data_IF_981006638394
#
_entry.id   IF_981006638394
#
_cell.length_a   1.000
_cell.length_b   1.000
_cell.length_c   1.000
_cell.angle_alpha   90.00
_cell.angle_beta   90.00
_cell.angle_gamma   90.00
#
_symmetry.space_group_name_H-M   'P 1'
#
loop_
_entity.id
_entity.type
_entity.pdbx_description
1 polymer ?
#
# COMPACT_ATOMS: atom_id res chain seq x y z
N UNK A 1 23.73 -30.21 6.70
CA UNK A 1 22.95 -30.02 8.56
C UNK A 1 22.98 -28.35 7.90
N UNK A 2 24.34 -27.25 7.78
CA UNK A 2 24.73 -25.97 8.16
C UNK A 2 23.89 -25.49 6.79
N UNK A 3 23.24 -25.99 5.57
CA UNK A 3 22.65 -24.97 4.52
C UNK A 3 21.35 -24.72 4.71
N UNK A 4 20.65 -26.26 5.74
CA UNK A 4 19.04 -26.61 5.44
C UNK A 4 19.17 -25.33 7.04
N UNK A 5 19.42 -25.14 8.19
CA UNK A 5 19.95 -24.23 8.90
C UNK A 5 19.80 -22.82 8.41
N UNK A 6 20.76 -22.52 7.36
CA UNK A 6 21.20 -21.46 6.99
C UNK A 6 19.91 -20.37 6.08
N UNK A 7 19.40 -21.49 5.70
CA UNK A 7 18.03 -21.21 4.63
C UNK A 7 16.66 -21.14 5.63
N UNK A 8 16.55 -21.46 6.72
CA UNK A 8 15.67 -21.73 7.86
C UNK A 8 15.70 -20.43 8.68
N UNK A 9 16.95 -20.11 9.03
CA UNK A 9 17.15 -18.93 9.92
C UNK A 9 16.51 -17.83 8.85
N UNK A 10 17.23 -17.61 7.54
CA UNK A 10 17.10 -16.73 6.35
C UNK A 10 15.88 -16.56 6.45
N UNK A 11 14.86 -17.76 6.05
CA UNK A 11 13.27 -17.08 6.03
C UNK A 11 12.54 -16.64 6.90
N UNK A 12 13.03 -17.36 8.16
CA UNK A 12 12.67 -16.78 9.41
C UNK A 12 12.69 -15.21 9.37
N UNK A 13 13.78 -14.97 9.42
CA UNK A 13 14.52 -13.14 9.40
C UNK A 13 13.05 -12.62 7.91
N UNK A 14 13.72 -12.67 7.01
CA UNK A 14 12.73 -12.57 5.81
C UNK A 14 11.23 -12.31 6.35
N UNK A 15 10.16 -13.46 6.72
CA UNK A 15 9.12 -13.36 7.34
C UNK A 15 8.63 -12.47 8.38
N UNK A 16 9.55 -12.02 9.28
CA UNK A 16 9.52 -11.77 10.35
C UNK A 16 9.61 -10.04 9.91
N UNK A 17 10.95 -9.35 8.96
CA UNK A 17 10.90 -8.22 8.13
C UNK A 17 9.80 -7.55 7.60
N UNK A 18 8.99 -8.98 6.60
CA UNK A 18 7.98 -8.56 6.36
C UNK A 18 6.88 -8.16 6.90
N UNK A 19 6.57 -8.85 8.39
CA UNK A 19 5.26 -8.68 8.89
C UNK A 19 6.03 -6.96 9.58
N UNK A 20 6.96 -6.87 10.06
CA UNK A 20 7.36 -5.43 10.73
C UNK A 20 7.36 -4.29 9.45
N UNK A 21 7.57 -4.93 8.19
CA UNK A 21 7.42 -3.66 7.24
C UNK A 21 6.09 -3.49 6.97
N UNK A 22 5.13 -4.37 6.84
CA UNK A 22 3.23 -4.68 6.91
C UNK A 22 3.13 -3.85 8.04
N UNK A 23 3.49 -3.76 9.07
CA UNK A 23 2.71 -3.10 10.33
C UNK A 23 3.10 -1.70 10.13
N UNK A 24 4.58 -1.32 9.27
CA UNK A 24 5.22 0.66 9.60
C UNK A 24 4.23 0.75 7.96
N UNK A 25 4.05 0.42 7.37
CA UNK A 25 3.09 0.93 5.85
C UNK A 25 1.63 0.58 6.56
N UNK A 26 1.42 0.24 7.57
CA UNK A 26 -0.27 0.27 7.68
C UNK A 26 -0.31 1.82 8.76
N UNK A 27 0.85 2.16 9.25
CA UNK A 27 0.78 3.49 10.25
C UNK A 27 -0.07 4.67 9.76
N UNK A 28 0.88 5.02 8.17
CA UNK A 28 -0.21 6.42 7.47
C UNK A 28 -1.46 6.12 7.02
N UNK A 29 -1.81 4.98 6.74
CA UNK A 29 -3.69 4.24 6.35
C UNK A 29 -4.24 4.96 7.52
N UNK A 30 -3.61 3.91 8.53
CA UNK A 30 -4.33 4.14 10.11
C UNK A 30 -4.96 5.42 10.55
N UNK A 31 -3.60 6.31 9.88
CA UNK A 31 -3.93 7.82 10.64
C UNK A 31 -4.71 8.73 9.64
N UNK A 32 -4.51 8.28 8.38
CA UNK A 32 -5.64 8.71 7.04
C UNK A 32 -7.13 8.16 7.84
N UNK A 33 -7.19 6.97 7.86
CA UNK A 33 -8.79 6.51 8.15
C UNK A 33 -9.50 6.42 9.42
N UNK A 34 -8.40 6.86 10.64
CA UNK A 34 -8.85 8.23 11.55
C UNK A 34 -9.65 9.13 11.18
N UNK A 35 -8.99 10.08 10.43
CA UNK A 35 -8.91 11.52 10.49
C UNK A 35 -10.24 11.78 9.55
N UNK A 36 -10.54 10.69 8.87
CA UNK A 36 -11.74 10.76 7.80
C UNK A 36 -13.03 10.10 8.04
N UNK A 37 -12.88 8.96 8.90
CA UNK A 37 -14.00 8.52 9.55
C UNK A 37 -14.35 8.93 10.81
N UNK A 38 -13.41 10.11 11.26
CA UNK A 38 -14.12 11.06 12.88
C UNK A 38 -13.49 9.67 14.01
N UNK A 39 -12.60 9.13 13.65
CA UNK A 39 -11.99 8.53 15.16
C UNK A 39 -12.27 7.03 15.15
N UNK A 40 -13.48 6.65 14.05
CA UNK A 40 -14.34 5.28 14.18
C UNK A 40 -13.00 3.87 13.54
N UNK A 41 -11.90 4.24 13.00
CA UNK A 41 -11.38 3.02 12.35
C UNK A 41 -9.95 2.90 13.30
N UNK A 42 -10.01 1.19 13.40
CA UNK A 42 -9.05 0.54 13.99
C UNK A 42 -7.73 0.32 13.03
N UNK A 43 -6.84 0.17 14.02
CA UNK A 43 -5.64 -0.06 13.46
C UNK A 43 -5.30 -1.71 12.44
N UNK A 44 -6.09 -2.44 12.84
CA UNK A 44 -6.51 -4.02 12.33
C UNK A 44 -6.87 -3.54 11.02
N UNK A 45 -8.15 -2.95 11.17
CA UNK A 45 -8.72 -2.01 9.67
C UNK A 45 -7.56 -2.04 8.29
N UNK A 46 -6.84 -0.77 9.15
CA UNK A 46 -5.76 -0.52 7.98
C UNK A 46 -4.68 -1.49 7.80
N UNK A 47 -4.40 -2.48 8.37
CA UNK A 47 -3.76 -3.86 8.27
C UNK A 47 -4.25 -4.66 7.12
N UNK A 48 -5.59 -4.77 7.48
CA UNK A 48 -6.05 -5.41 6.26
C UNK A 48 -6.34 -4.68 4.97
N UNK A 49 -6.61 -3.45 5.35
CA UNK A 49 -6.53 -2.09 3.71
C UNK A 49 -5.43 -2.44 3.14
N UNK A 50 -4.18 -2.86 3.99
CA UNK A 50 -3.06 -2.72 3.37
C UNK A 50 -2.16 -4.07 2.77
N UNK A 51 -2.91 -5.33 3.12
CA UNK A 51 -2.78 -6.41 2.61
C UNK A 51 -3.57 -6.91 1.39
N UNK A 52 -5.36 -6.36 1.76
CA UNK A 52 -6.24 -6.77 0.70
C UNK A 52 -6.10 -5.89 -0.25
N UNK A 53 -5.93 -4.36 -0.10
CA UNK A 53 -5.74 -3.46 -1.09
C UNK A 53 -5.07 -4.06 -2.25
N UNK A 54 -3.63 -4.11 -2.33
CA UNK A 54 -2.26 -4.47 -3.30
C UNK A 54 -3.29 -5.76 -3.69
N UNK A 55 -3.60 -6.36 -3.17
CA UNK A 55 -4.09 -7.90 -3.47
C UNK A 55 -4.81 -8.07 -4.68
N UNK A 56 -6.24 -7.53 -4.03
CA UNK A 56 -7.20 -6.66 -5.13
C UNK A 56 -6.81 -5.72 -6.70
N UNK A 57 -6.00 -5.09 -6.09
CA UNK A 57 -5.79 -4.46 -7.67
C UNK A 57 -5.10 -5.21 -8.20
N UNK A 58 -3.83 -5.66 -8.03
CA UNK A 58 -2.87 -6.83 -8.79
C UNK A 58 -3.88 -8.14 -9.42
N UNK A 59 -4.88 -8.27 -8.88
CA UNK A 59 -5.84 -9.11 -9.20
C UNK A 59 -7.08 -8.59 -10.53
N UNK A 60 -7.92 -7.36 -9.76
CA UNK A 60 -8.06 -6.84 -10.95
C UNK A 60 -7.50 -6.16 -12.28
N UNK A 61 -6.76 -5.37 -12.18
CA UNK A 61 -5.32 -5.04 -12.93
C UNK A 61 -4.81 -6.41 -13.70
N UNK A 62 -4.66 -7.55 -13.56
CA UNK A 62 -4.34 -8.59 -14.47
C UNK A 62 -5.52 -9.00 -15.14
N UNK A 63 -6.72 -9.36 -14.61
CA UNK A 63 -7.93 -9.92 -15.41
C UNK A 63 -8.26 -8.49 -16.50
N UNK A 64 -8.23 -7.41 -15.93
CA UNK A 64 -8.58 -6.10 -16.83
C UNK A 64 -7.76 -6.39 -18.21
N UNK A 65 -6.11 -6.58 -17.95
CA UNK A 65 -5.42 -6.05 -18.96
C UNK A 65 -5.69 -7.56 -19.92
N UNK A 66 -5.86 -8.16 -19.42
CA UNK A 66 -6.33 -9.23 -20.26
C UNK A 66 -7.51 -9.49 -21.41
N UNK A 67 -8.26 -9.24 -20.41
CA UNK A 67 -9.48 -8.76 -21.62
C UNK A 67 -9.88 -8.04 -22.18
N UNK A 68 -9.43 -6.66 -21.94
CA UNK A 68 -9.46 -5.53 -22.64
C UNK A 68 -8.27 -5.57 -23.16
N UNK A 69 -7.02 -6.28 -23.33
CA UNK A 69 -6.15 -6.20 -24.31
C UNK A 69 -6.46 -7.18 -25.52
N UNK A 70 -7.55 -8.00 -25.15
CA UNK A 70 -8.01 -8.72 -26.80
C UNK A 70 -9.19 -7.82 -26.85
N UNK A 71 -9.48 -7.13 -26.58
CA UNK A 71 -10.53 -5.93 -27.57
C UNK A 71 -10.27 -4.55 -27.92
N UNK A 72 -9.15 -4.33 -27.29
CA UNK A 72 -8.58 -2.77 -26.93
C UNK A 72 -7.29 -2.74 -27.59
N UNK A 73 -6.85 -3.65 -27.41
CA UNK A 73 -4.75 -3.60 -27.77
C UNK A 73 -4.14 -2.76 -26.86
N UNK A 74 -3.06 -2.34 -27.49
CA UNK A 74 -2.25 -1.44 -26.48
C UNK A 74 -2.56 -0.40 -25.02
N UNK A 75 -4.26 0.20 -25.82
CA UNK A 75 -4.55 0.85 -24.82
C UNK A 75 -5.46 0.53 -23.74
N UNK A 76 -5.33 -0.82 -23.53
CA UNK A 76 -5.78 -1.36 -22.31
C UNK A 76 -5.17 -1.69 -20.83
N UNK A 77 -4.10 -1.25 -20.87
CA UNK A 77 -3.46 -1.28 -19.78
C UNK A 77 -3.82 0.03 -19.06
N UNK A 78 -4.23 1.18 -19.59
CA UNK A 78 -4.42 2.37 -18.75
C UNK A 78 -5.86 2.25 -18.61
N UNK A 79 -7.06 1.63 -19.04
CA UNK A 79 -8.56 1.58 -18.50
C UNK A 79 -8.26 0.43 -17.77
N UNK A 80 -7.47 -0.51 -17.57
CA UNK A 80 -6.83 -1.77 -16.44
C UNK A 80 -6.82 -1.14 -15.16
N UNK A 81 -5.85 -0.02 -15.66
CA UNK A 81 -5.08 0.32 -14.41
C UNK A 81 -6.34 1.58 -13.81
N UNK A 82 -6.96 2.13 -14.17
CA UNK A 82 -7.93 2.56 -13.77
C UNK A 82 -9.08 1.73 -13.02
N UNK A 83 -9.58 0.71 -13.71
CA UNK A 83 -10.20 0.02 -12.55
C UNK A 83 -9.63 -1.05 -11.80
N UNK A 84 -8.57 -1.37 -11.42
CA UNK A 84 -7.78 -1.60 -10.48
C UNK A 84 -7.64 -0.56 -9.49
N UNK A 85 -7.39 0.30 -9.75
CA UNK A 85 -7.51 1.72 -8.77
C UNK A 85 -9.11 2.02 -7.85
N UNK A 86 -10.03 1.80 -9.32
CA UNK A 86 -11.39 2.00 -8.40
C UNK A 86 -11.62 0.79 -7.21
N UNK A 87 -11.22 -0.30 -7.92
CA UNK A 87 -11.36 -1.68 -7.25
C UNK A 87 -10.56 -1.73 -5.61
N UNK A 88 -9.00 -1.25 -5.96
CA UNK A 88 -8.51 -0.49 -4.42
C UNK A 88 -9.28 0.23 -3.14
N UNK A 89 -9.87 1.30 -4.09
CA UNK A 89 -10.57 1.93 -3.60
C UNK A 89 -11.92 1.48 -2.94
N UNK A 90 -12.36 0.31 -3.72
CA UNK A 90 -13.79 -0.13 -3.33
C UNK A 90 -13.15 -1.03 -1.90
N UNK A 91 -12.01 -1.59 -1.89
CA UNK A 91 -11.60 -2.36 -0.54
C UNK A 91 -11.29 -0.72 0.55
N UNK A 92 -10.73 0.01 0.61
CA UNK A 92 -10.89 1.10 1.07
C UNK A 92 -12.26 1.54 1.83
N UNK A 93 -13.40 1.60 1.04
CA UNK A 93 -14.70 1.87 1.40
C UNK A 93 -15.23 1.06 2.36
N UNK A 94 -14.94 -0.56 1.61
CA UNK A 94 -15.35 -1.32 2.10
C UNK A 94 -14.73 -2.08 3.99
N UNK A 95 -13.93 -1.89 3.95
CA UNK A 95 -12.97 -1.85 5.16
C UNK A 95 -13.43 -0.72 6.27
N UNK A 96 -13.39 0.53 5.54
CA UNK A 96 -13.53 1.54 6.63
C UNK A 96 -15.02 2.20 6.66
N UNK A 97 -15.83 1.70 5.94
CA UNK A 97 -17.38 1.67 6.07
C UNK A 97 -17.83 3.40 5.68
N UNK A 98 -16.79 3.64 4.67
CA UNK A 98 -16.97 4.90 4.29
C UNK A 98 -17.82 5.19 2.88
N UNK A 99 -18.10 6.29 2.40
CA UNK A 99 -18.20 6.56 0.65
C UNK A 99 -17.10 6.77 -0.03
N UNK A 100 -17.51 6.85 -1.42
CA UNK A 100 -16.17 6.89 -2.05
C UNK A 100 -15.04 8.10 -1.98
N UNK A 101 -15.76 9.37 -1.87
CA UNK A 101 -15.35 10.37 -1.73
C UNK A 101 -14.39 10.03 -0.37
N UNK A 102 -14.40 9.51 0.61
CA UNK A 102 -13.55 9.18 2.37
C UNK A 102 -12.61 8.40 1.69
N UNK A 103 -13.05 7.23 1.15
CA UNK A 103 -12.20 6.09 0.77
C UNK A 103 -10.95 6.76 -0.31
N UNK A 104 -11.06 7.46 -1.38
CA UNK A 104 -10.55 8.28 -2.04
C UNK A 104 -9.39 9.24 -0.87
N UNK A 105 -9.97 10.09 -0.54
CA UNK A 105 -9.23 11.01 0.78
C UNK A 105 -8.28 10.32 1.64
N UNK A 106 -9.16 8.58 2.16
CA UNK A 106 -7.71 8.10 2.73
C UNK A 106 -6.58 7.65 2.09
N UNK A 107 -7.19 7.39 1.13
CA UNK A 107 -5.75 6.76 0.34
C UNK A 107 -4.89 8.63 0.04
N UNK A 108 -5.65 9.50 -0.64
CA UNK A 108 -4.86 10.38 -0.51
C UNK A 108 -3.65 10.61 0.58
N UNK A 109 -4.62 11.46 1.84
CA UNK A 109 -4.03 11.72 2.90
C UNK A 109 -2.85 10.72 3.56
N UNK A 110 -3.52 9.27 3.26
CA UNK A 110 -1.82 8.32 3.80
C UNK A 110 -0.78 8.42 3.05
N UNK A 111 -1.19 8.76 1.68
CA UNK A 111 -0.07 9.33 0.64
C UNK A 111 0.93 10.38 1.54
N UNK A 112 0.32 11.77 1.50
CA UNK A 112 0.63 12.83 2.24
C UNK A 112 1.51 12.60 3.89
N UNK A 113 0.94 11.41 4.74
CA UNK A 113 1.29 11.09 6.29
C UNK A 113 2.21 10.40 5.75
N UNK A 114 2.22 9.07 4.53
CA UNK A 114 3.65 8.98 4.40
C UNK A 114 4.60 9.21 3.90
N UNK A 115 4.56 10.53 2.71
CA UNK A 115 5.78 11.50 3.14
C UNK A 115 6.22 12.22 4.00
N UNK A 116 5.19 13.05 4.48
CA UNK A 116 5.79 13.36 6.14
C UNK A 116 6.31 12.54 7.18
N UNK A 117 6.10 11.78 7.51
CA UNK A 117 6.68 10.17 7.95
C UNK A 117 8.04 10.09 7.45
N UNK A 118 8.29 9.88 6.46
CA UNK A 118 9.49 9.66 5.11
C UNK A 118 10.63 11.04 5.75
N UNK A 119 10.32 11.63 5.16
CA UNK A 119 11.12 13.76 5.82
C UNK A 119 11.56 13.98 6.83
N UNK A 120 10.74 13.20 7.88
CA UNK A 120 10.97 13.59 9.49
C UNK A 120 11.75 12.40 9.95
N UNK A 121 11.39 11.14 9.24
CA UNK A 121 12.91 10.08 9.81
C UNK A 121 14.42 10.06 8.75
N UNK A 122 14.16 10.78 7.30
CA UNK A 122 15.25 11.38 6.96
C UNK A 122 15.90 12.45 7.86
N UNK A 123 15.37 13.46 8.21
CA UNK A 123 15.74 14.23 9.14
C UNK A 123 16.44 14.72 10.32
N UNK A 124 15.63 12.95 10.73
CA UNK A 124 16.41 12.79 12.35
C UNK A 124 17.08 11.65 12.54
N UNK A 125 17.04 10.83 11.79
CA UNK A 125 17.97 9.31 11.86
C UNK A 125 18.64 9.13 10.26
N UNK A 126 18.76 9.95 9.62
CA UNK A 126 19.73 10.01 8.42
C UNK A 126 18.95 8.26 7.85
N UNK A 127 17.51 7.69 7.96
CA UNK A 127 17.41 6.49 7.90
C UNK A 127 15.73 7.09 6.30
N UNK A 128 16.12 6.11 5.49
CA UNK A 128 14.69 6.63 4.55
C UNK A 128 13.55 4.93 4.50
N UNK A 129 12.71 5.18 4.05
CA UNK A 129 11.23 4.29 4.19
C UNK A 129 12.12 3.66 2.70
N UNK A 130 11.68 2.52 2.70
CA UNK A 130 11.69 1.45 1.48
C UNK A 130 11.15 2.19 -0.03
N UNK A 131 11.27 2.22 -1.32
CA UNK A 131 11.09 2.52 -1.82
C UNK A 131 11.61 4.13 -2.49
N UNK A 132 11.56 4.93 -1.74
CA UNK A 132 12.49 6.11 -2.30
C UNK A 132 13.90 6.29 -2.86
N UNK A 133 14.39 5.46 -3.44
CA UNK A 133 15.23 6.02 -4.43
C UNK A 133 15.06 5.96 -6.04
N UNK A 134 15.95 7.81 -5.93
CA UNK A 134 15.64 8.75 -6.86
C UNK A 134 15.70 10.48 -6.74
N UNK A 135 16.31 10.89 -6.38
CA UNK A 135 17.21 11.89 -6.64
C UNK A 135 18.17 12.34 -6.05
N UNK A 136 19.03 12.53 -6.11
CA UNK A 136 20.10 13.59 -5.16
C UNK A 136 19.59 14.61 -5.34
N UNK A 137 18.54 15.06 -4.29
CA UNK A 137 18.11 16.75 -3.84
C UNK A 137 19.31 17.45 -3.10
N UNK A 138 20.72 17.76 -3.77
CA UNK A 138 21.50 18.65 -3.56
C UNK A 138 21.08 19.97 -3.14
N UNK A 139 21.15 20.25 -2.26
CA UNK A 139 20.41 21.79 -1.55
C UNK A 139 22.15 22.54 -1.71
#
# INVERSE_FOLDING_TARGET
MHVLITFGLASLAALIGLIILWIIVSIPVYFAAKLVTGGKSGFAQAMLATLIGPIVFAIVLAISSFFLGVVVGASATVLALFLAFLAWLAVYKGIFGTGWLGAFGIAVIAVVIYAVLDALFVSLFSVRFPGQSLYPLRI
#
